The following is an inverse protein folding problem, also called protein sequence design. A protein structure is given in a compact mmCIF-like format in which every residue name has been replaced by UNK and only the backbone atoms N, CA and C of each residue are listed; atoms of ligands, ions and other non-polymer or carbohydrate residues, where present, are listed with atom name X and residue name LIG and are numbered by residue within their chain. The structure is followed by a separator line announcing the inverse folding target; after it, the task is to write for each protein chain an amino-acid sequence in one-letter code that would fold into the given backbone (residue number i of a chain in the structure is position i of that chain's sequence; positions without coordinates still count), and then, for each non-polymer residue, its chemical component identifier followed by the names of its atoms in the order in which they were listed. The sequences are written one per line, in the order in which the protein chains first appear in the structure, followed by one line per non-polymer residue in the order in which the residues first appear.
data_IF_880985433172
#
_entry.id   IF_880985433172
#
_cell.length_a   1.000
_cell.length_b   1.000
_cell.length_c   1.000
_cell.angle_alpha   90.00
_cell.angle_beta   90.00
_cell.angle_gamma   90.00
#
_symmetry.space_group_name_H-M   'P 1'
#
loop_
_entity.id
_entity.type
_entity.pdbx_description
1 polymer ?
#
# COMPACT_ATOMS: atom_id res chain seq x y z
N UNK A 1 -9.32 -4.09 14.00
CA UNK A 1 -8.87 -3.98 13.04
C UNK A 1 -7.75 -4.35 12.80
N UNK A 2 -7.31 -5.22 11.87
CA UNK A 2 -6.23 -6.05 11.88
C UNK A 2 -4.60 -5.23 11.23
N UNK A 3 -3.65 -5.50 11.73
CA UNK A 3 -2.47 -4.72 11.32
C UNK A 3 -1.35 -5.96 10.27
N UNK A 4 -1.16 -5.96 9.10
CA UNK A 4 -0.61 -6.41 8.43
C UNK A 4 0.60 -6.65 8.50
N UNK A 5 1.43 -7.90 8.78
CA UNK A 5 2.52 -8.75 8.78
C UNK A 5 3.34 -8.19 7.80
N UNK A 6 4.73 -7.34 8.24
CA UNK A 6 5.47 -7.00 7.16
C UNK A 6 5.67 -8.13 6.29
N UNK A 7 5.63 -7.97 4.99
CA UNK A 7 6.71 -8.87 4.01
C UNK A 7 8.44 -9.22 4.74
N UNK A 8 8.52 -10.57 4.86
CA UNK A 8 10.32 -10.74 4.81
C UNK A 8 10.88 -9.73 4.21
N UNK A 9 12.08 -9.43 4.76
CA UNK A 9 13.39 -8.51 4.19
C UNK A 9 14.82 -9.72 4.08
N UNK A 10 14.32 -10.83 4.19
CA UNK A 10 15.42 -11.78 3.93
C UNK A 10 16.51 -11.26 2.74
N UNK A 11 15.57 -11.58 1.66
CA UNK A 11 16.29 -10.56 0.42
C UNK A 11 15.56 -9.09 0.79
N UNK A 12 17.07 -8.34 0.72
CA UNK A 12 16.87 -6.79 0.53
C UNK A 12 15.56 -6.36 -0.52
N UNK A 13 14.19 -5.43 -0.31
CA UNK A 13 13.30 -5.14 -1.11
C UNK A 13 13.87 -4.47 -2.76
N UNK A 14 15.27 -4.00 -2.61
CA UNK A 14 15.80 -3.43 -3.57
C UNK A 14 16.10 -4.57 -4.84
N UNK A 15 16.63 -5.92 -4.24
CA UNK A 15 17.28 -6.75 -5.22
C UNK A 15 16.30 -7.68 -5.46
N UNK A 16 15.06 -7.53 -4.81
CA UNK A 16 13.63 -7.66 -6.32
C UNK A 16 13.36 -6.62 -6.97
N UNK A 17 13.29 -5.56 -7.09
CA UNK A 17 13.76 -4.59 -8.05
C UNK A 17 15.00 -5.34 -9.38
N UNK A 18 15.76 -4.99 -8.91
CA UNK A 18 16.72 -5.69 -9.64
C UNK A 18 16.79 -6.76 -10.34
N UNK A 19 16.00 -7.49 -9.62
CA UNK A 19 15.30 -9.14 -10.28
C UNK A 19 14.48 -8.55 -11.56
N UNK A 20 13.64 -8.12 -11.43
CA UNK A 20 12.68 -7.72 -12.23
C UNK A 20 13.45 -6.94 -13.55
N UNK A 21 14.39 -5.91 -12.91
CA UNK A 21 15.27 -5.49 -13.97
C UNK A 21 15.99 -6.05 -14.75
N UNK A 22 16.68 -6.94 -14.21
CA UNK A 22 17.64 -8.23 -15.06
C UNK A 22 16.82 -8.76 -15.92
N UNK A 23 15.73 -9.16 -15.73
CA UNK A 23 14.93 -10.47 -16.32
C UNK A 23 14.58 -9.54 -17.71
N UNK A 24 14.40 -8.01 -18.12
CA UNK A 24 14.09 -7.94 -18.91
C UNK A 24 14.67 -8.04 -20.19
N UNK A 25 14.54 -7.98 -21.03
CA UNK A 25 15.63 -8.85 -22.48
C UNK A 25 16.55 -7.42 -22.90
N UNK A 26 17.88 -7.77 -23.05
CA UNK A 26 18.93 -7.00 -23.58
C UNK A 26 18.69 -6.25 -24.91
N UNK A 27 17.99 -6.95 -25.63
CA UNK A 27 16.85 -6.43 -27.51
C UNK A 27 15.35 -6.36 -27.55
N UNK A 28 15.19 -5.93 -28.20
CA UNK A 28 13.94 -6.04 -28.61
C UNK A 28 13.85 -5.44 -30.08
N UNK A 29 12.97 -6.38 -31.14
CA UNK A 29 13.19 -6.65 -32.28
C UNK A 29 14.92 -6.27 -32.94
N UNK A 30 15.96 -6.70 -32.54
CA UNK A 30 16.95 -6.98 -32.73
C UNK A 30 18.12 -5.36 -32.44
N UNK A 31 17.25 -4.44 -32.02
CA UNK A 31 17.90 -3.13 -31.35
C UNK A 31 18.03 -3.03 -29.76
N UNK A 32 19.09 -2.49 -28.94
CA UNK A 32 18.83 -2.38 -27.76
C UNK A 32 17.86 -1.97 -27.06
N UNK A 33 17.28 -2.75 -25.56
CA UNK A 33 16.47 -2.85 -25.26
C UNK A 33 16.99 -1.08 -23.97
N UNK A 34 16.91 -0.01 -24.69
CA UNK A 34 16.69 1.19 -23.76
C UNK A 34 16.14 1.43 -22.86
N UNK A 35 14.63 0.78 -22.10
CA UNK A 35 14.08 0.98 -21.36
C UNK A 35 15.23 0.17 -20.19
N UNK A 36 15.48 -1.60 -20.69
CA UNK A 36 16.50 -2.40 -19.71
C UNK A 36 17.68 -1.18 -18.76
N UNK A 37 18.43 -0.22 -20.37
CA UNK A 37 19.56 0.19 -20.08
C UNK A 37 19.47 1.48 -18.98
N UNK A 38 18.04 2.12 -19.36
CA UNK A 38 17.84 3.32 -18.49
C UNK A 38 17.78 2.66 -16.86
N UNK A 39 16.75 1.74 -16.74
CA UNK A 39 16.49 1.36 -15.71
C UNK A 39 17.80 0.49 -14.65
N UNK A 40 18.90 0.08 -15.44
CA UNK A 40 20.12 -0.15 -14.90
C UNK A 40 21.10 1.09 -14.48
N UNK A 41 20.76 2.39 -15.74
CA UNK A 41 21.27 3.70 -15.15
C UNK A 41 20.75 4.41 -13.91
N UNK A 42 19.65 3.90 -13.65
CA UNK A 42 18.99 4.41 -12.46
C UNK A 42 18.77 3.60 -10.93
N UNK A 43 19.64 2.59 -11.12
CA UNK A 43 19.79 1.06 -10.10
C UNK A 43 19.87 2.03 -8.29
N UNK A 44 21.59 2.97 -8.80
CA UNK A 44 21.67 3.73 -7.26
C UNK A 44 20.64 4.85 -6.44
N UNK A 45 20.12 5.13 -7.62
CA UNK A 45 18.87 6.47 -7.37
C UNK A 45 17.42 5.47 -6.46
N UNK A 46 17.59 4.46 -7.17
CA UNK A 46 16.10 3.95 -6.86
C UNK A 46 16.72 2.90 -5.33
N UNK A 47 18.07 2.07 -5.49
CA UNK A 47 18.11 1.30 -4.37
C UNK A 47 18.04 3.10 -2.93
N UNK A 48 18.60 4.65 -3.11
CA UNK A 48 18.89 5.41 -1.92
C UNK A 48 17.25 5.69 -1.57
N UNK A 49 16.25 5.51 -3.07
CA UNK A 49 15.16 5.51 -2.63
C UNK A 49 14.54 4.67 -1.53
N UNK A 50 14.70 3.19 -1.67
CA UNK A 50 14.37 2.32 -1.34
C UNK A 50 14.46 2.23 0.55
N UNK A 51 16.16 2.73 0.91
CA UNK A 51 16.36 3.21 1.92
C UNK A 51 15.74 4.29 3.02
N UNK A 52 15.63 5.51 1.78
CA UNK A 52 14.74 6.43 2.31
C UNK A 52 13.69 5.79 2.56
N UNK A 53 12.55 5.26 1.87
CA UNK A 53 11.43 4.90 1.96
C UNK A 53 11.57 3.42 3.44
N UNK A 54 12.15 2.90 3.61
CA UNK A 54 12.04 2.01 4.87
C UNK A 54 12.64 2.77 5.78
N UNK A 55 13.32 3.47 5.71
CA UNK A 55 13.96 4.76 7.00
C UNK A 55 12.29 5.42 7.55
N UNK A 56 12.14 6.26 6.22
CA UNK A 56 10.43 7.18 6.62
C UNK A 56 9.29 5.96 7.25
N UNK A 57 9.50 4.90 7.43
CA UNK A 57 8.62 3.67 7.96
C UNK A 57 8.63 3.84 8.75
N UNK A 58 10.20 3.69 9.74
CA UNK A 58 10.79 3.09 10.66
C UNK A 58 10.62 3.98 11.95
N UNK A 59 10.66 5.75 11.00
CA UNK A 59 11.02 7.02 11.98
C UNK A 59 9.70 7.03 11.94
N UNK A 60 8.13 6.65 11.12
CA UNK A 60 7.16 7.43 11.58
C UNK A 60 6.80 8.78 10.88
N UNK A 61 7.75 8.74 9.34
CA UNK A 61 8.22 9.92 8.66
C UNK A 61 7.13 9.71 7.85
N UNK A 62 6.48 8.69 7.15
CA UNK A 62 5.91 8.89 5.62
C UNK A 62 4.72 9.89 5.26
N UNK A 63 4.44 10.59 6.36
CA UNK A 63 3.73 12.15 5.86
C UNK A 63 4.63 13.27 5.25
N UNK A 64 6.05 13.30 5.28
CA UNK A 64 7.18 14.14 4.95
C UNK A 64 7.72 13.48 4.21
N UNK A 65 7.78 12.19 3.88
CA UNK A 65 8.17 11.41 2.68
C UNK A 65 8.23 12.07 0.99
N UNK A 66 8.74 13.11 0.18
CA UNK A 66 8.42 13.65 -0.95
C UNK A 66 8.48 12.85 -1.93
N UNK A 67 8.38 13.25 -3.08
CA UNK A 67 8.45 12.45 -5.05
C UNK A 67 9.77 13.23 -4.67
N UNK A 68 10.83 12.30 -6.02
CA UNK A 68 11.81 12.42 -6.22
C UNK A 68 11.57 12.86 -8.06
N UNK A 69 11.96 14.37 -8.72
CA UNK A 69 11.86 14.73 -9.63
C UNK A 69 12.31 14.22 -10.48
N UNK A 70 13.38 13.71 -10.19
CA UNK A 70 14.46 12.97 -11.56
C UNK A 70 13.76 11.55 -11.60
N UNK A 71 13.15 10.70 -10.70
CA UNK A 71 12.87 9.45 -10.90
C UNK A 71 11.49 9.70 -11.47
N UNK A 72 11.07 10.76 -11.36
CA UNK A 72 9.55 10.71 -11.85
C UNK A 72 9.73 11.36 -13.33
N UNK A 73 10.87 11.66 -13.90
CA UNK A 73 10.75 11.78 -15.08
C UNK A 73 10.98 10.47 -15.89
N UNK A 74 11.21 9.16 -15.33
CA UNK A 74 11.70 8.08 -15.37
C UNK A 74 10.34 6.93 -15.19
N UNK A 75 9.13 7.22 -15.35
CA UNK A 75 8.03 6.96 -14.82
C UNK A 75 7.41 5.87 -15.43
N UNK A 76 7.44 5.95 -16.80
CA UNK A 76 6.24 4.92 -17.44
C UNK A 76 7.66 3.79 -17.44
N UNK A 77 9.26 3.74 -17.39
CA UNK A 77 9.77 2.58 -17.20
C UNK A 77 9.61 2.14 -15.59
N UNK A 78 9.80 2.90 -14.82
CA UNK A 78 9.98 2.40 -13.73
C UNK A 78 8.70 2.04 -13.23
N UNK A 79 7.29 2.30 -13.68
CA UNK A 79 6.09 1.77 -13.47
C UNK A 79 5.74 0.32 -14.79
N UNK A 80 6.49 0.36 -15.81
CA UNK A 80 7.12 -0.87 -16.17
C UNK A 80 6.89 -2.12 -15.58
N UNK A 81 8.03 -2.10 -14.63
CA UNK A 81 8.81 -2.78 -13.71
C UNK A 81 7.32 -3.51 -13.41
N UNK A 82 6.69 -2.63 -13.05
CA UNK A 82 5.28 -3.16 -12.02
C UNK A 82 3.94 -3.86 -12.65
N UNK A 83 3.71 -3.31 -13.79
CA UNK A 83 2.31 -3.67 -15.17
C UNK A 83 2.58 -4.50 -15.92
N UNK A 84 3.96 -4.68 -16.14
CA UNK A 84 4.41 -5.77 -16.73
C UNK A 84 4.14 -7.54 -16.17
N UNK A 85 3.50 -7.58 -15.00
CA UNK A 85 2.92 -8.36 -14.10
C UNK A 85 3.78 -10.34 -14.47
N UNK A 86 5.22 -9.61 -14.68
CA UNK A 86 6.05 -10.67 -15.18
C UNK A 86 6.15 -11.54 -13.48
N UNK A 87 6.66 -13.06 -14.25
CA UNK A 87 7.02 -13.80 -12.51
C UNK A 87 7.88 -13.41 -11.63
N UNK A 88 8.38 -12.13 -11.71
CA UNK A 88 9.70 -11.49 -10.69
C UNK A 88 8.71 -10.61 -9.95
N UNK A 89 7.74 -9.49 -10.48
CA UNK A 89 6.14 -9.21 -9.76
C UNK A 89 5.44 -10.58 -8.95
N UNK A 90 5.11 -11.23 -9.42
CA UNK A 90 4.29 -12.22 -9.28
C UNK A 90 5.12 -12.86 -7.64
N UNK A 91 6.56 -12.80 -7.94
CA UNK A 91 7.13 -13.29 -6.53
C UNK A 91 6.93 -12.29 -5.45
N UNK A 92 6.64 -10.96 -5.63
CA UNK A 92 6.50 -9.81 -4.71
C UNK A 92 5.20 -10.37 -4.03
N UNK A 93 4.03 -10.32 -5.27
CA UNK A 93 2.73 -10.34 -4.86
C UNK A 93 2.65 -12.12 -3.62
N UNK A 94 3.27 -13.40 -4.03
CA UNK A 94 3.57 -14.16 -3.06
C UNK A 94 4.02 -13.77 -2.02
N UNK A 95 5.22 -13.24 -1.94
CA UNK A 95 6.41 -12.95 -0.54
C UNK A 95 4.97 -12.05 0.47
N UNK A 96 4.02 -10.75 -0.19
CA UNK A 96 3.48 -10.19 0.84
C UNK A 96 2.42 -11.71 1.13
N UNK A 97 1.49 -11.84 0.30
CA UNK A 97 0.98 -13.15 0.60
C UNK A 97 1.05 -13.95 2.06
N UNK A 98 2.14 -14.47 1.64
CA UNK A 98 2.78 -15.83 2.43
C UNK A 98 2.66 -14.69 3.78
N UNK A 99 3.04 -13.59 3.89
CA UNK A 99 3.45 -13.41 5.56
C UNK A 99 2.40 -13.34 6.01
N UNK A 100 0.88 -13.12 5.22
CA UNK A 100 -0.19 -12.76 5.91
C UNK A 100 -0.76 -14.36 6.54
N UNK A 101 -1.50 -14.00 7.19
CA UNK A 101 -2.57 -14.77 8.09
C UNK A 101 -3.59 -15.62 7.46
N UNK A 102 -4.03 -16.79 7.01
CA UNK A 102 -5.58 -17.22 6.26
C UNK A 102 -6.50 -15.94 6.22
N UNK A 103 -7.06 -15.88 7.84
CA UNK A 103 -7.70 -15.13 7.92
C UNK A 103 -7.92 -13.34 7.78
N UNK A 104 -6.57 -12.90 7.05
CA UNK A 104 -6.64 -11.77 6.72
C UNK A 104 -6.74 -11.86 5.62
N UNK A 105 -6.20 -12.73 4.57
CA UNK A 105 -6.43 -13.07 3.07
C UNK A 105 -7.95 -12.81 2.44
N UNK A 106 -9.32 -12.69 3.89
CA UNK A 106 -10.38 -13.08 3.01
C UNK A 106 -10.80 -11.82 3.56
N UNK A 107 -10.66 -10.52 3.82
CA UNK A 107 -11.23 -9.41 4.01
C UNK A 107 -10.27 -8.26 3.58
N UNK A 108 -10.61 -7.06 3.32
CA UNK A 108 -9.99 -6.25 2.66
C UNK A 108 -9.38 -5.16 3.93
N UNK A 109 -8.31 -4.96 4.15
CA UNK A 109 -7.99 -4.06 5.23
C UNK A 109 -8.90 -3.04 5.22
N UNK A 110 -8.82 -2.11 4.17
CA UNK A 110 -9.74 -0.79 4.19
C UNK A 110 -11.33 -1.04 4.37
N UNK A 111 -11.93 -1.62 4.17
CA UNK A 111 -13.41 -2.09 4.29
C UNK A 111 -13.71 -3.06 5.41
N UNK A 112 -12.66 -4.42 5.75
CA UNK A 112 -13.33 -5.01 6.41
C UNK A 112 -14.13 -6.26 5.73
N UNK A 113 -14.94 -6.22 4.46
CA UNK A 113 -15.76 -7.22 4.11
C UNK A 113 -15.52 -7.92 2.67
N UNK A 114 -14.76 -6.82 1.73
CA UNK A 114 -14.49 -7.75 0.18
C UNK A 114 -13.54 -8.56 0.46
N UNK A 115 -13.22 -9.54 -0.28
CA UNK A 115 -11.69 -10.34 -1.11
C UNK A 115 -10.61 -9.48 -1.12
N UNK A 116 -9.82 -8.99 -1.02
CA UNK A 116 -8.49 -8.82 -1.87
C UNK A 116 -8.16 -9.07 -2.85
N UNK A 117 -8.31 -8.65 -3.82
CA UNK A 117 -7.91 -9.39 -5.31
C UNK A 117 -6.90 -8.15 -6.10
N UNK A 118 -6.60 -7.16 -5.72
CA UNK A 118 -5.55 -6.14 -6.10
C UNK A 118 -4.64 -6.06 -4.94
N UNK A 119 -3.54 -4.62 -5.09
CA UNK A 119 -2.58 -4.18 -4.58
C UNK A 119 -2.41 -2.18 -4.44
N UNK A 120 -3.06 -2.34 -3.54
CA UNK A 120 -3.10 -0.49 -3.34
C UNK A 120 -1.55 -0.24 -3.33
N UNK A 121 -1.36 0.87 -3.65
CA UNK A 121 0.23 1.47 -3.38
C UNK A 121 -0.20 2.43 -2.63
N UNK A 122 0.51 2.26 -1.11
CA UNK A 122 0.16 3.41 -0.03
C UNK A 122 0.58 4.93 -0.54
N UNK A 123 1.94 4.90 -0.81
CA UNK A 123 2.49 5.92 -1.85
C UNK A 123 2.16 5.64 -3.17
N UNK A 124 1.23 6.94 -3.82
CA UNK A 124 1.07 6.52 -5.30
C UNK A 124 1.76 6.26 -6.43
N UNK A 125 1.52 5.10 -7.13
CA UNK A 125 2.81 4.71 -8.48
C UNK A 125 2.56 6.32 -9.41
N UNK A 126 1.51 6.72 -8.95
CA UNK A 126 1.97 8.18 -9.91
C UNK A 126 2.83 9.28 -9.58
N UNK A 127 2.87 9.67 -8.32
CA UNK A 127 3.83 9.87 -7.57
C UNK A 127 5.52 9.69 -7.23
N UNK A 128 5.15 8.25 -6.70
CA UNK A 128 6.38 7.65 -6.29
C UNK A 128 6.43 6.09 -7.17
N UNK A 129 6.57 6.70 -8.74
CA UNK A 129 6.81 5.04 -9.93
C UNK A 129 8.21 4.44 -8.93
N UNK A 130 9.12 5.07 -8.45
CA UNK A 130 10.32 3.56 -8.10
C UNK A 130 9.69 2.69 -7.43
N UNK A 131 8.87 3.24 -6.40
CA UNK A 131 7.97 2.32 -5.42
C UNK A 131 6.91 1.46 -5.77
N UNK A 132 6.94 1.28 -7.34
CA UNK A 132 5.97 0.54 -7.56
C UNK A 132 5.79 -0.80 -7.81
N UNK A 133 6.95 -1.12 -7.25
CA UNK A 133 7.28 -2.63 -6.52
C UNK A 133 7.73 -3.04 -5.22
N UNK A 134 8.03 -2.03 -4.95
CA UNK A 134 8.28 -1.89 -3.11
C UNK A 134 7.22 -2.83 -2.18
N UNK A 135 8.10 -3.82 -1.60
CA UNK A 135 6.57 -4.76 -1.05
C UNK A 135 5.70 -4.27 -0.15
N UNK A 136 6.99 -3.35 0.93
CA UNK A 136 6.04 -2.40 1.94
C UNK A 136 5.45 -1.23 1.32
N UNK A 137 4.89 -1.19 -0.06
CA UNK A 137 4.79 -0.05 -0.70
C UNK A 137 3.24 -0.95 -1.11
N UNK A 138 2.98 -1.88 -1.46
CA UNK A 138 1.50 -2.84 -1.86
C UNK A 138 1.21 -3.35 -0.54
N UNK A 139 -0.38 -2.63 -0.52
CA UNK A 139 -1.33 -3.07 0.36
C UNK A 139 -2.09 -4.07 -0.30
N UNK A 140 -3.10 -5.18 0.01
CA UNK A 140 -3.79 -6.44 -0.30
C UNK A 140 -5.19 -5.72 -0.54
N UNK A 141 -5.71 -5.56 -1.38
CA UNK A 141 -6.99 -4.56 -1.18
C UNK A 141 -8.13 -5.42 -2.14
N UNK A 142 -9.33 -4.54 -2.19
CA UNK A 142 -10.22 -5.01 -2.98
C UNK A 142 -9.95 -3.88 -4.24
N UNK A 143 -10.74 -4.24 -5.43
CA UNK A 143 -10.61 -2.96 -6.26
C UNK A 143 -11.49 -1.61 -5.76
N UNK A 144 -12.58 -1.69 -5.39
CA UNK A 144 -13.09 -0.45 -4.65
C UNK A 144 -12.49 0.09 -4.01
N UNK A 145 -11.43 -0.20 -2.79
CA UNK A 145 -11.28 0.13 -2.13
C UNK A 145 -9.82 1.06 -2.28
N UNK A 146 -9.09 0.45 -3.54
CA UNK A 146 -7.92 0.81 -4.17
C UNK A 146 -8.25 2.22 -5.09
N UNK A 147 -9.33 1.74 -5.99
CA UNK A 147 -9.78 3.09 -7.09
C UNK A 147 -10.43 4.31 -5.77
N UNK A 148 -11.39 4.55 -4.86
CA UNK A 148 -11.52 5.22 -3.97
C UNK A 148 -10.20 5.84 -3.36
N UNK A 149 -8.80 4.97 -3.45
CA UNK A 149 -7.87 5.96 -2.80
C UNK A 149 -7.09 6.43 -3.65
N UNK A 150 -6.80 5.72 -4.39
CA UNK A 150 -6.20 6.30 -5.58
C UNK A 150 -4.54 6.85 -5.56
N UNK A 151 -4.93 8.49 -5.81
CA UNK A 151 -4.29 9.02 -5.41
C UNK A 151 -3.97 9.84 -3.77
N UNK A 152 -4.80 9.77 -3.48
CA UNK A 152 -4.84 10.34 -2.23
C UNK A 152 -4.58 9.77 -0.64
N UNK A 153 -3.22 10.18 -0.42
CA UNK A 153 -2.49 9.07 0.35
C UNK A 153 -2.40 10.28 1.74
N UNK A 154 -2.37 11.54 1.41
CA UNK A 154 -2.37 12.94 2.51
C UNK A 154 -3.21 14.00 1.95
N UNK A 155 -3.62 14.97 2.70
CA UNK A 155 -3.57 16.42 2.47
C UNK A 155 -2.59 16.94 2.92
N UNK A 156 -2.72 18.34 3.30
CA UNK A 156 -1.26 19.78 3.69
C UNK A 156 -1.02 19.24 4.86
N UNK A 157 -1.99 18.38 5.73
CA UNK A 157 -1.40 18.31 7.56
C UNK A 157 -1.36 16.86 7.92
N UNK A 158 -1.76 15.93 7.27
CA UNK A 158 -1.56 14.12 7.95
C UNK A 158 -2.02 13.56 6.49
N UNK A 159 -1.67 12.39 7.04
CA UNK A 159 -1.83 11.28 6.11
C UNK A 159 -3.51 10.97 6.14
N UNK A 160 -4.33 10.50 4.83
CA UNK A 160 -5.68 10.78 5.11
C UNK A 160 -5.91 8.65 5.10
N UNK A 161 -4.67 7.66 5.13
CA UNK A 161 -5.21 6.59 5.15
C UNK A 161 -4.32 5.36 6.14
N UNK A 162 -4.99 4.93 6.83
CA UNK A 162 -3.78 4.11 7.67
C UNK A 162 -2.94 3.21 7.08
N UNK A 163 -1.47 3.29 7.28
CA UNK A 163 -0.42 2.52 6.97
C UNK A 163 -0.35 0.94 7.37
N UNK A 164 -1.02 -0.07 7.13
CA UNK A 164 -1.03 -0.77 7.81
C UNK A 164 -0.34 -2.10 8.36
N UNK A 165 1.18 -1.69 7.70
CA UNK A 165 1.86 -2.48 8.12
C UNK A 165 3.00 -1.58 9.62
N UNK A 166 3.01 -0.72 10.07
CA UNK A 166 3.59 -0.07 11.02
C UNK A 166 2.12 0.91 12.08
N UNK A 167 0.84 1.68 11.36
CA UNK A 167 0.19 2.54 12.15
C UNK A 167 -0.56 1.64 13.20
N UNK A 168 -0.37 2.22 14.48
CA UNK A 168 -1.38 1.21 15.56
C UNK A 168 -2.41 1.80 15.55
N UNK A 169 -3.38 0.71 15.80
CA UNK A 169 -5.39 0.95 15.78
C UNK A 169 -5.50 0.97 16.71
N UNK A 170 -6.00 1.97 17.37
CA UNK A 170 -6.96 1.95 18.93
C UNK A 170 -7.67 0.62 18.77
N UNK A 171 -7.75 0.05 19.92
CA UNK A 171 -8.28 -0.98 20.46
C UNK A 171 -9.92 -0.50 20.96
N UNK A 172 -10.08 1.07 21.29
CA UNK A 172 -11.31 1.38 21.72
C UNK A 172 -12.53 1.35 20.62
N UNK A 173 -13.52 1.26 21.08
CA UNK A 173 -15.12 1.39 20.03
C UNK A 173 -15.36 2.97 19.72
N UNK A 174 -14.87 2.98 18.22
CA UNK A 174 -15.50 3.98 17.56
C UNK A 174 -17.12 4.32 17.43
N UNK A 175 -17.33 3.00 16.88
CA UNK A 175 -18.59 3.01 16.21
C UNK A 175 -19.57 2.08 17.14
N UNK A 176 -20.62 2.58 17.20
CA UNK A 176 -21.32 1.90 18.69
C UNK A 176 -22.75 1.51 17.19
N UNK A 177 -23.45 0.41 17.76
CA UNK A 177 -24.03 0.28 16.49
C UNK A 177 -25.52 -0.73 17.79
N UNK A 178 -26.26 0.08 17.66
CA UNK A 178 -28.14 -0.20 18.13
C UNK A 178 -29.30 -1.21 17.31
N UNK A 179 -29.26 -2.32 17.66
CA UNK A 179 -30.43 -2.53 16.56
C UNK A 179 -31.67 -2.64 17.59
N UNK A 180 -32.60 -2.43 16.38
CA UNK A 180 -33.97 -2.33 16.64
C UNK A 180 -34.86 -3.23 15.97
N UNK A 181 -35.75 -3.63 16.66
CA UNK A 181 -36.60 -5.21 16.10
C UNK A 181 -38.06 -4.38 16.30
N UNK A 182 -38.90 -4.60 15.22
CA UNK A 182 -40.17 -4.38 15.04
C UNK A 182 -40.77 -5.11 16.04
N UNK A 183 -41.85 -4.39 16.44
CA UNK A 183 -43.17 -5.42 17.21
C UNK A 183 -43.50 -6.45 17.16
N UNK A 184 -43.38 -6.74 16.26
CA UNK A 184 -44.03 -8.24 15.65
C UNK A 184 -42.55 -9.20 14.76
N UNK A 185 -41.31 -8.55 15.32
CA UNK A 185 -40.46 -9.41 15.29
C UNK A 185 -39.95 -9.50 13.44
N UNK A 186 -40.78 -8.56 12.65
CA UNK A 186 -40.94 -9.31 10.71
C UNK A 186 -39.59 -8.26 10.10
N UNK A 187 -39.02 -7.40 11.04
CA UNK A 187 -37.66 -6.11 10.68
C UNK A 187 -36.97 -6.15 11.68
N UNK A 188 -35.68 -5.63 10.81
CA UNK A 188 -34.41 -5.62 12.10
C UNK A 188 -34.20 -3.65 10.84
N UNK A 189 -33.70 -2.87 12.00
CA UNK A 189 -32.83 -1.67 11.83
C UNK A 189 -31.74 -1.63 12.81
N UNK A 190 -30.82 -0.86 11.75
CA UNK A 190 -29.49 -0.30 12.67
C UNK A 190 -29.50 1.14 12.92
N UNK A 191 -29.15 1.72 14.52
CA UNK A 191 -28.75 2.65 14.46
C UNK A 191 -27.02 2.78 14.41
N UNK A 192 -26.52 3.59 13.59
CA UNK A 192 -24.94 3.62 13.92
C UNK A 192 -24.68 4.93 14.39
N UNK A 193 -23.75 4.88 15.39
CA UNK A 193 -23.02 5.88 16.05
C UNK A 193 -21.33 6.45 16.31
N UNK A 194 -21.07 7.60 15.91
CA UNK A 194 -19.51 7.29 16.32
C UNK A 194 -19.16 7.90 17.87
N UNK A 195 -18.99 7.47 18.76
CA UNK A 195 -18.42 8.27 19.95
C UNK A 195 -16.55 8.13 20.03
N UNK A 196 -16.00 9.54 19.83
CA UNK A 196 -14.42 9.45 20.28
C UNK A 196 -14.45 8.97 22.00
N UNK A 197 -13.43 8.11 21.88
CA UNK A 197 -12.83 8.07 23.02
C UNK A 197 -12.41 8.81 23.91
N UNK A 198 -12.34 9.16 25.14
CA UNK A 198 -11.86 10.19 25.94
C UNK A 198 -10.35 10.06 26.05
N UNK A 199 -9.52 9.15 25.26
CA UNK A 199 -8.26 8.46 25.60
C UNK A 199 -7.49 8.87 24.14
N UNK A 200 -8.05 8.97 22.70
CA UNK A 200 -7.62 9.49 21.79
C UNK A 200 -7.67 10.60 21.75
N UNK A 201 -6.49 11.16 21.03
CA UNK A 201 -6.02 12.24 20.79
C UNK A 201 -6.46 13.11 19.54
N UNK A 202 -6.94 14.19 19.16
CA UNK A 202 -7.44 14.99 17.98
C UNK A 202 -6.33 14.45 17.08
N UNK A 203 -4.97 14.15 17.36
CA UNK A 203 -3.86 13.78 15.92
C UNK A 203 -4.12 11.99 15.76
N UNK A 204 -4.95 11.27 16.96
CA UNK A 204 -5.68 9.99 16.52
C UNK A 204 -7.11 9.76 15.75
N UNK A 205 -7.99 10.74 15.53
CA UNK A 205 -8.81 10.65 15.32
C UNK A 205 -9.27 10.78 13.59
N UNK A 206 -8.49 11.16 13.05
CA UNK A 206 -8.38 11.31 11.69
C UNK A 206 -8.03 10.06 10.95
N UNK A 207 -7.77 9.34 11.99
CA UNK A 207 -7.91 7.51 10.98
C UNK A 207 -9.08 7.33 10.74
N UNK A 208 -9.95 7.70 11.52
CA UNK A 208 -11.29 7.11 11.37
C UNK A 208 -12.35 7.78 10.32
N UNK A 209 -12.25 8.39 9.81
CA UNK A 209 -12.85 9.72 8.32
C UNK A 209 -12.70 9.15 7.27
N UNK A 210 -12.12 8.71 7.09
CA UNK A 210 -11.29 7.54 6.04
C UNK A 210 -11.94 6.36 5.85
N UNK A 211 -12.87 5.69 6.53
CA UNK A 211 -13.56 4.49 6.59
C UNK A 211 -14.72 4.19 5.86
#
# INVERSE_FOLDING_TARGET
MKILNRPLASIPYIDRHRAIVNAKNNTIDGKINLTKQNLLGLDNQVASRYRDFELAIQNNQLFSFIESPTLKLNKDELLGCYTGYTKRVKEIFKLIKDNQTPGFLKRCPYCGVTIPKTHDHYLPESKFPELAVHALNLIPCCSSCNQTKSHNWKNATHRTFIYFYSDTIPAERFINIQLYFSTNGDSIGAKFSINKPPNVSDDQEYYFFSL
#
